data_IF_870867198615
#
_entry.id   IF_870867198615
#
_cell.length_a   1.000
_cell.length_b   1.000
_cell.length_c   1.000
_cell.angle_alpha   90.00
_cell.angle_beta   90.00
_cell.angle_gamma   90.00
#
_symmetry.space_group_name_H-M   'P 1'
#
loop_
_entity.id
_entity.type
_entity.pdbx_description
1 polymer ?
#
# COMPACT_ATOMS: atom_id res chain seq x y z
N UNK A 1 10.64 10.38 -4.54
CA UNK A 1 12.10 10.70 -3.21
C UNK A 1 11.29 10.73 -1.87
N UNK A 2 12.43 9.66 -0.91
CA UNK A 2 12.37 9.24 0.26
C UNK A 2 12.45 10.01 1.50
N UNK A 3 14.01 10.79 0.97
CA UNK A 3 14.34 11.51 1.94
C UNK A 3 13.95 12.85 1.77
N UNK A 4 13.53 13.31 0.36
CA UNK A 4 13.18 14.82 -0.01
C UNK A 4 14.53 15.48 -0.75
N UNK A 5 14.88 14.84 -0.91
CA UNK A 5 16.29 15.38 -1.47
C UNK A 5 16.06 15.49 -3.06
N UNK A 6 15.07 15.61 -3.70
CA UNK A 6 14.72 16.07 -5.04
C UNK A 6 15.19 14.84 -6.30
N UNK A 7 15.86 13.98 -5.67
CA UNK A 7 16.30 12.54 -6.44
C UNK A 7 15.25 11.69 -6.34
N UNK A 8 15.06 10.81 -7.08
CA UNK A 8 14.23 9.38 -7.63
C UNK A 8 15.06 8.48 -6.60
N UNK A 9 14.47 7.52 -5.63
CA UNK A 9 14.95 6.38 -5.25
C UNK A 9 14.14 4.93 -5.65
N UNK A 10 14.58 4.09 -5.40
CA UNK A 10 14.21 2.74 -5.86
C UNK A 10 13.34 2.40 -4.96
N UNK A 11 12.27 1.58 -5.53
CA UNK A 11 11.60 0.74 -4.39
C UNK A 11 11.41 -0.58 -5.69
N UNK A 12 12.27 -1.93 -4.78
CA UNK A 12 12.78 -3.09 -5.63
C UNK A 12 11.31 -3.89 -4.88
N UNK A 13 10.65 -4.68 -5.45
CA UNK A 13 9.58 -6.05 -4.94
C UNK A 13 10.13 -6.82 -5.57
N UNK A 14 10.17 -8.36 -4.35
CA UNK A 14 10.86 -9.37 -4.55
C UNK A 14 9.58 -10.17 -4.11
N UNK A 15 8.76 -11.39 -5.37
CA UNK A 15 7.96 -12.04 -4.86
C UNK A 15 8.13 -13.47 -4.84
N UNK A 16 8.22 -13.87 -3.25
CA UNK A 16 8.85 -15.86 -3.65
C UNK A 16 7.52 -16.32 -3.35
N UNK A 17 7.47 -17.62 -3.75
CA UNK A 17 6.67 -18.70 -3.87
C UNK A 17 6.88 -19.82 -4.58
N UNK A 18 6.33 -20.83 -4.04
CA UNK A 18 6.69 -22.08 -3.81
C UNK A 18 6.14 -22.80 -5.54
N UNK A 19 6.74 -24.18 -5.56
CA UNK A 19 6.18 -24.92 -7.09
C UNK A 19 4.34 -25.08 -6.80
N UNK A 20 4.06 -25.62 -5.53
CA UNK A 20 2.88 -25.78 -5.40
C UNK A 20 1.95 -24.67 -5.01
N UNK A 21 2.42 -23.27 -4.72
CA UNK A 21 1.76 -21.97 -4.87
C UNK A 21 1.41 -21.68 -6.50
N UNK A 22 2.70 -22.03 -7.14
CA UNK A 22 2.54 -22.04 -8.86
C UNK A 22 1.32 -23.06 -9.44
N UNK A 23 0.92 -23.91 -8.96
CA UNK A 23 0.83 -25.06 -9.35
C UNK A 23 -1.29 -24.88 -8.71
N UNK A 24 -1.53 -24.12 -7.87
CA UNK A 24 -2.36 -23.54 -7.19
C UNK A 24 -3.38 -22.24 -7.58
N UNK A 25 -1.98 -21.59 -8.31
CA UNK A 25 -2.29 -20.28 -9.29
C UNK A 25 -2.91 -20.51 -10.26
N UNK A 26 -2.18 -21.67 -10.85
CA UNK A 26 -2.94 -22.25 -12.22
C UNK A 26 -4.49 -23.00 -12.22
N UNK A 27 -4.43 -23.22 -11.02
CA UNK A 27 -5.93 -23.91 -10.75
C UNK A 27 -7.36 -23.20 -10.15
N UNK A 28 -6.55 -22.04 -9.89
CA UNK A 28 -8.13 -20.89 -8.47
C UNK A 28 -7.98 -19.57 -9.35
N UNK A 29 -6.86 -19.32 -10.25
CA UNK A 29 -6.67 -18.11 -10.64
C UNK A 29 -6.65 -16.45 -9.45
N UNK A 30 -7.22 -17.12 -7.75
CA UNK A 30 -6.99 -16.52 -7.35
C UNK A 30 -5.40 -17.09 -5.66
N UNK A 31 -4.58 -16.23 -5.42
CA UNK A 31 -3.49 -16.08 -4.44
C UNK A 31 -3.71 -15.25 -3.39
N UNK A 32 -3.08 -15.79 -2.13
CA UNK A 32 -2.74 -15.05 -1.33
C UNK A 32 -1.00 -15.35 -1.58
N UNK A 33 -0.16 -13.95 -1.97
CA UNK A 33 0.96 -14.40 -1.55
C UNK A 33 1.84 -12.78 -1.19
N UNK A 34 3.24 -13.21 -0.57
CA UNK A 34 3.71 -12.32 0.46
C UNK A 34 4.61 -11.69 -0.48
N UNK A 35 4.97 -10.49 -0.61
CA UNK A 35 5.63 -9.65 -1.64
C UNK A 35 6.64 -8.72 -0.12
N UNK A 36 7.77 -9.12 -0.89
CA UNK A 36 8.65 -8.02 0.19
C UNK A 36 9.45 -7.12 -0.61
N UNK A 37 9.70 -5.59 0.32
CA UNK A 37 9.78 -4.05 -0.38
C UNK A 37 11.12 -4.14 0.28
N UNK A 38 12.26 -3.81 -0.69
CA UNK A 38 13.35 -3.50 -0.40
C UNK A 38 13.72 -1.84 -0.97
N UNK A 39 13.85 -1.02 -0.10
CA UNK A 39 14.28 0.27 -0.42
C UNK A 39 15.37 0.62 -0.86
N UNK A 40 15.82 0.94 -1.68
CA UNK A 40 17.28 1.78 -2.09
C UNK A 40 17.41 3.26 -2.05
N UNK A 41 17.80 3.70 -1.31
CA UNK A 41 18.15 5.63 -1.13
C UNK A 41 19.59 5.86 -1.93
N UNK A 42 18.56 6.83 -3.13
CA UNK A 42 19.70 7.52 -3.97
C UNK A 42 21.48 7.66 -3.30
N UNK A 43 22.46 7.68 -3.37
CA UNK A 43 23.75 8.37 -3.34
C UNK A 43 24.33 8.76 -4.57
N UNK A 44 25.42 9.86 -4.71
CA UNK A 44 26.37 9.99 -5.45
C UNK A 44 26.87 9.08 -6.62
N UNK A 45 26.88 7.75 -5.57
CA UNK A 45 27.31 6.46 -6.07
C UNK A 45 26.36 5.45 -6.77
N UNK A 46 25.56 5.75 -6.72
CA UNK A 46 24.07 5.08 -6.84
C UNK A 46 23.46 4.13 -5.97
N UNK A 47 22.60 3.24 -5.61
CA UNK A 47 21.63 2.69 -4.88
C UNK A 47 22.22 1.98 -3.43
N UNK A 48 21.32 2.69 -2.36
CA UNK A 48 22.11 1.85 -1.20
C UNK A 48 20.76 1.22 -0.24
N UNK A 49 20.70 0.08 0.55
CA UNK A 49 19.83 -0.30 0.75
C UNK A 49 19.50 0.54 1.94
N UNK A 50 18.11 0.84 2.66
CA UNK A 50 17.48 0.90 3.64
C UNK A 50 17.80 0.01 4.79
N UNK A 51 18.08 0.08 6.32
CA UNK A 51 18.46 -0.70 6.99
C UNK A 51 17.37 -0.87 7.64
N UNK A 52 16.60 -1.87 8.18
CA UNK A 52 16.08 -1.75 9.20
C UNK A 52 14.24 -2.12 8.98
N UNK A 53 13.98 -2.10 7.66
CA UNK A 53 12.59 -1.79 7.70
C UNK A 53 12.43 -2.98 7.13
N UNK A 54 11.66 -4.15 8.04
CA UNK A 54 11.01 -5.14 7.64
C UNK A 54 9.46 -4.76 7.17
N UNK A 55 9.58 -4.04 5.32
CA UNK A 55 8.29 -3.95 4.81
C UNK A 55 8.27 -5.28 4.26
N UNK A 56 7.39 -6.13 4.66
CA UNK A 56 6.70 -7.39 4.38
C UNK A 56 4.97 -7.00 3.65
N UNK A 57 4.64 -7.24 2.75
CA UNK A 57 3.05 -6.96 2.77
C UNK A 57 2.46 -8.54 2.37
N UNK A 58 1.46 -9.13 2.79
CA UNK A 58 0.48 -10.42 2.09
C UNK A 58 -0.51 -9.65 1.45
N UNK A 59 -0.95 -9.88 0.38
CA UNK A 59 -1.54 -9.46 -0.80
C UNK A 59 -2.38 -10.73 -1.67
N UNK A 60 -3.78 -10.17 -1.55
CA UNK A 60 -4.57 -11.39 -1.89
C UNK A 60 -4.33 -10.90 -3.22
N UNK A 61 -3.97 -11.31 -4.16
CA UNK A 61 -4.17 -11.16 -5.90
C UNK A 61 -5.48 -12.17 -6.56
N UNK A 62 -5.35 -11.08 -7.39
CA UNK A 62 -6.60 -11.68 -8.27
C UNK A 62 -6.12 -11.60 -9.82
N UNK A 63 -5.34 -12.94 -10.01
CA UNK A 63 -4.67 -12.63 -11.11
C UNK A 63 -5.67 -12.50 -12.71
N UNK A 64 -6.77 -12.51 -12.78
CA UNK A 64 -7.67 -12.07 -13.70
C UNK A 64 -7.45 -10.46 -14.37
N UNK A 65 -6.92 -9.92 -13.17
CA UNK A 65 -6.98 -8.05 -13.46
C UNK A 65 -5.70 -7.46 -12.43
N UNK A 66 -4.51 -8.75 -12.44
CA UNK A 66 -3.77 -8.23 -11.80
C UNK A 66 -2.85 -6.92 -12.68
N UNK A 67 -2.98 -6.18 -11.99
CA UNK A 67 -2.27 -4.54 -11.87
C UNK A 67 -1.05 -4.30 -10.55
N UNK A 68 -0.02 -4.81 -11.04
CA UNK A 68 1.04 -4.74 -10.12
C UNK A 68 1.61 -4.00 -9.86
N UNK A 69 1.02 -2.76 -10.77
CA UNK A 69 1.75 -1.21 -9.91
C UNK A 69 1.21 -0.62 -9.17
N UNK A 70 0.10 -1.39 -8.78
CA UNK A 70 -0.59 -0.85 -7.65
C UNK A 70 0.11 -1.09 -5.90
N UNK A 71 1.54 -1.78 -5.75
CA UNK A 71 2.68 -1.91 -4.80
C UNK A 71 3.06 -0.72 -4.74
N UNK A 72 3.13 0.21 -5.28
CA UNK A 72 3.70 1.37 -5.50
C UNK A 72 3.19 2.80 -4.63
N UNK A 73 1.80 2.47 -4.06
CA UNK A 73 0.70 3.10 -3.15
C UNK A 73 0.78 3.27 -2.20
N UNK A 74 1.93 2.98 -1.47
CA UNK A 74 2.06 2.81 -0.30
C UNK A 74 3.10 3.74 0.66
N UNK A 75 3.26 4.53 -0.78
CA UNK A 75 4.15 5.70 -0.30
C UNK A 75 3.64 7.22 -0.29
N UNK A 76 4.13 7.93 0.11
CA UNK A 76 3.34 9.22 0.57
C UNK A 76 3.48 10.57 1.31
N UNK A 77 3.64 11.91 0.92
CA UNK A 77 4.19 12.33 2.04
C UNK A 77 2.51 13.44 3.23
N UNK A 78 2.39 12.31 4.31
CA UNK A 78 1.00 13.11 5.07
C UNK A 78 1.07 13.76 5.69
N UNK A 79 2.72 14.24 6.36
CA UNK A 79 2.95 15.01 7.19
C UNK A 79 3.28 16.27 6.68
N UNK A 80 3.72 16.34 5.41
CA UNK A 80 4.06 17.93 4.60
C UNK A 80 6.01 17.88 5.44
N UNK A 81 6.43 17.15 5.62
CA UNK A 81 7.96 17.19 5.47
C UNK A 81 8.52 16.85 4.39
N UNK A 82 8.02 17.06 3.31
CA UNK A 82 8.68 16.44 1.93
C UNK A 82 9.20 14.96 1.85
N UNK A 83 9.14 14.12 2.76
CA UNK A 83 9.21 12.79 2.90
C UNK A 83 8.73 11.96 2.82
N UNK A 84 8.63 10.82 2.10
CA UNK A 84 7.65 9.66 1.75
C UNK A 84 7.57 8.66 2.88
N UNK A 85 6.19 8.86 3.59
CA UNK A 85 5.99 7.80 4.73
C UNK A 85 5.72 6.25 4.20
N UNK A 86 5.93 5.57 4.65
CA UNK A 86 5.18 4.48 3.91
C UNK A 86 4.01 3.76 4.79
N UNK A 87 3.27 2.96 4.09
CA UNK A 87 2.44 2.92 4.60
C UNK A 87 1.54 1.28 4.88
N UNK A 88 1.84 0.50 5.75
CA UNK A 88 1.55 -0.59 5.81
C UNK A 88 -0.14 -0.90 5.48
N UNK A 89 -0.44 -2.42 4.68
CA UNK A 89 -2.05 -2.84 4.89
C UNK A 89 -2.44 -3.97 4.89
N UNK A 90 -3.34 -4.77 4.91
CA UNK A 90 -3.23 -5.68 4.82
C UNK A 90 -3.41 -7.05 6.05
N UNK A 91 -2.83 -6.29 7.30
CA UNK A 91 -2.73 -6.92 8.45
C UNK A 91 -4.08 -7.02 9.18
N UNK A 92 -4.86 -7.34 8.73
CA UNK A 92 -6.43 -7.20 9.03
C UNK A 92 -7.06 -5.49 8.90
N UNK A 93 -7.58 -5.03 10.26
CA UNK A 93 -8.26 -3.54 9.71
C UNK A 93 -7.51 -2.39 10.38
N UNK A 94 -5.92 -3.06 10.69
CA UNK A 94 -4.91 -1.93 11.22
C UNK A 94 -3.94 -1.49 9.57
N UNK A 95 -4.48 0.05 9.47
CA UNK A 95 -3.00 0.75 8.84
C UNK A 95 -1.85 0.92 10.02
N UNK A 96 -0.64 0.86 9.50
CA UNK A 96 0.37 1.33 10.34
C UNK A 96 1.62 2.54 9.11
N UNK A 97 1.56 3.57 9.63
CA UNK A 97 2.29 4.73 8.87
C UNK A 97 3.52 4.48 9.70
N UNK A 98 4.62 4.96 9.22
CA UNK A 98 6.23 5.02 9.27
C UNK A 98 6.79 6.11 8.70
N UNK A 99 7.21 6.83 9.38
CA UNK A 99 7.62 8.21 9.14
C UNK A 99 8.99 7.84 8.23
N UNK A 100 9.42 8.69 7.19
CA UNK A 100 10.42 8.51 6.34
C UNK A 100 11.61 9.62 7.30
N UNK A 101 12.78 9.34 6.91
CA UNK A 101 14.02 10.15 7.75
C UNK A 101 14.82 10.72 6.78
N UNK A 102 15.47 11.68 6.73
CA UNK A 102 16.50 12.80 6.44
C UNK A 102 18.18 11.56 5.44
N UNK A 103 17.51 10.06 6.41
CA UNK A 103 18.80 9.35 6.46
C UNK A 103 18.15 8.10 5.41
N UNK A 104 17.07 8.28 4.62
CA UNK A 104 16.09 7.19 3.88
C UNK A 104 15.83 5.98 5.00
N UNK A 105 15.76 6.62 6.25
CA UNK A 105 15.47 5.11 6.43
C UNK A 105 13.98 5.78 7.34
N UNK A 106 13.81 4.23 8.28
CA UNK A 106 12.39 4.48 8.76
C UNK A 106 12.32 3.51 10.12
N UNK A 107 11.18 4.13 11.30
CA UNK A 107 11.27 3.28 12.26
C UNK A 107 10.63 1.86 12.10
N UNK A 108 11.78 0.89 13.16
CA UNK A 108 10.89 -0.62 13.12
C UNK A 108 9.81 -0.63 13.56
N UNK A 109 9.00 0.30 14.80
CA UNK A 109 7.76 0.67 15.14
C UNK A 109 7.09 1.51 14.12
N UNK A 110 5.82 1.53 14.19
CA UNK A 110 5.15 2.18 13.33
C UNK A 110 4.47 3.47 14.31
N UNK A 111 5.21 4.78 13.43
CA UNK A 111 4.65 6.47 13.98
C UNK A 111 3.19 6.10 14.54
N UNK A 112 2.15 5.88 13.49
CA UNK A 112 0.83 5.77 13.58
C UNK A 112 0.16 4.64 12.98
N UNK A 113 -1.22 4.36 13.76
CA UNK A 113 -1.46 3.19 13.78
C UNK A 113 -3.21 3.95 13.55
N UNK A 114 -3.35 3.80 11.81
CA UNK A 114 -5.00 3.57 11.90
C UNK A 114 -5.77 2.99 11.27
N UNK A 115 -6.85 2.64 12.51
CA UNK A 115 -8.03 1.96 12.63
C UNK A 115 -9.01 1.79 11.51
N UNK A 116 -8.83 1.10 10.39
CA UNK A 116 -9.94 1.13 9.66
C UNK A 116 -11.86 0.15 9.63
N UNK A 117 -12.39 0.97 9.10
CA UNK A 117 -13.88 0.55 9.32
C UNK A 117 -13.85 -1.21 9.44
N UNK A 118 -13.13 -1.24 8.12
CA UNK A 118 -13.12 -2.68 7.71
C UNK A 118 -12.04 -3.08 7.29
N UNK A 119 -11.52 -4.31 7.00
CA UNK A 119 -10.18 -4.86 6.68
C UNK A 119 -10.48 -4.78 5.15
N UNK A 120 -9.43 -4.22 4.23
CA UNK A 120 -9.36 -4.51 3.09
C UNK A 120 -9.68 -5.50 2.32
N UNK A 121 -11.07 -5.92 1.43
CA UNK A 121 -10.87 -6.93 0.87
C UNK A 121 -10.05 -7.29 -0.38
N UNK A 122 -9.54 -6.47 -0.83
CA UNK A 122 -8.48 -6.01 -2.12
C UNK A 122 -8.10 -5.53 -1.88
N UNK A 123 -6.63 -4.93 -1.50
CA UNK A 123 -6.02 -4.04 -1.36
C UNK A 123 -5.34 -3.32 -2.38
N UNK A 124 -5.07 -4.07 -3.81
CA UNK A 124 -5.14 -3.25 -5.23
C UNK A 124 -6.34 -2.28 -5.14
N UNK A 125 -7.06 -2.02 -4.27
CA UNK A 125 -8.38 -1.23 -4.56
C UNK A 125 -7.99 0.39 -3.09
N UNK A 126 -6.95 -0.28 -2.79
CA UNK A 126 -6.37 1.22 -1.62
C UNK A 126 -5.75 1.94 -2.59
N UNK A 127 -5.75 3.11 -2.16
CA UNK A 127 -4.77 4.56 -2.91
C UNK A 127 -4.02 5.19 -1.86
N UNK A 128 -3.04 6.07 -2.03
CA UNK A 128 -2.34 6.60 -1.53
C UNK A 128 -2.38 8.36 -2.77
N UNK A 129 -3.04 9.35 -2.26
CA UNK A 129 -2.95 10.66 -3.45
C UNK A 129 -3.46 11.57 -2.46
N UNK A 130 -3.00 12.98 -2.87
CA UNK A 130 -4.17 14.21 -2.30
C UNK A 130 -5.26 13.82 -2.74
N UNK A 131 -6.18 14.04 -2.14
CA UNK A 131 -7.70 13.71 -2.20
C UNK A 131 -8.24 15.51 -2.18
N UNK A 132 -8.29 15.99 -1.11
CA UNK A 132 -8.89 17.46 -0.63
C UNK A 132 -8.24 18.34 -0.94
N UNK A 133 -6.85 18.81 -2.16
CA UNK A 133 -5.45 19.13 -2.67
C UNK A 133 -5.35 20.12 -1.45
N UNK A 134 -4.71 19.82 -0.27
CA UNK A 134 -3.65 20.36 0.78
C UNK A 134 -2.45 20.40 0.18
N UNK A 135 -2.11 19.32 -0.56
CA UNK A 135 -0.86 19.12 -0.48
C UNK A 135 -0.20 17.99 0.03
N UNK A 136 -0.96 17.43 1.18
CA UNK A 136 -0.98 16.42 1.84
C UNK A 136 -1.17 14.77 1.03
N UNK A 137 -0.38 13.44 0.98
CA UNK A 137 -0.88 12.61 1.29
C UNK A 137 -1.99 12.17 1.89
N UNK A 138 -3.51 11.60 0.93
CA UNK A 138 -4.32 10.97 1.83
C UNK A 138 -4.87 9.27 1.50
N UNK A 139 -5.45 8.36 2.16
CA UNK A 139 -5.44 7.40 2.22
C UNK A 139 -7.27 7.24 1.93
N UNK A 140 -7.30 6.35 0.57
CA UNK A 140 -8.66 6.20 0.44
C UNK A 140 -8.81 4.53 -0.08
N UNK A 141 -9.49 4.12 0.64
CA UNK A 141 -9.74 2.24 0.47
C UNK A 141 -11.12 2.61 -0.56
N UNK A 142 -11.46 1.41 -1.13
CA UNK A 142 -12.44 1.40 -2.15
C UNK A 142 -12.94 -0.24 -1.71
N UNK A 143 -13.92 -0.76 -0.93
CA UNK A 143 -14.28 -1.64 -0.34
C UNK A 143 -15.73 -2.21 -1.79
N UNK A 144 -15.69 -3.29 -2.21
CA UNK A 144 -16.88 -3.76 -3.03
C UNK A 144 -17.89 -4.09 -1.93
N UNK A 145 -18.62 -4.11 -2.10
CA UNK A 145 -20.07 -4.76 -0.88
C UNK A 145 -20.46 -5.82 -1.99
N UNK A 146 -20.81 -6.77 -1.21
CA UNK A 146 -21.84 -8.43 -1.46
C UNK A 146 -22.77 -7.76 -2.44
N UNK A 147 -23.21 -8.61 -3.09
CA UNK A 147 -24.33 -8.46 -3.59
C UNK A 147 -25.57 -9.14 -2.87
N UNK A 148 -26.66 -7.94 -2.21
CA UNK A 148 -27.50 -8.10 -1.24
C UNK A 148 -28.57 -8.76 -2.06
N UNK A 149 -29.66 -9.54 -1.42
CA UNK A 149 -30.61 -10.47 -2.00
C UNK A 149 -31.68 -9.45 -2.87
N UNK A 150 -31.59 -7.81 -2.37
CA UNK A 150 -32.37 -6.96 -3.53
C UNK A 150 -31.90 -6.88 -4.38
N UNK A 151 -30.37 -7.15 -4.82
CA UNK A 151 -29.92 -6.30 -6.11
C UNK A 151 -30.24 -7.59 -7.30
N UNK A 152 -30.64 -6.39 -8.21
CA UNK A 152 -30.82 -6.96 -9.51
C UNK A 152 -29.51 -7.52 -10.45
N UNK A 153 -30.32 -9.01 -11.18
CA UNK A 153 -28.90 -9.00 -11.96
C UNK A 153 -28.66 -8.65 -12.82
N UNK A 154 -26.91 -8.26 -13.21
CA UNK A 154 -26.67 -7.63 -14.17
C UNK A 154 -26.07 -6.33 -13.45
N UNK A 155 -26.58 -5.55 -12.57
CA UNK A 155 -26.24 -4.37 -12.16
C UNK A 155 -24.42 -4.42 -11.68
N UNK A 156 -23.59 -3.51 -11.43
CA UNK A 156 -22.37 -3.17 -10.73
C UNK A 156 -22.85 -2.90 -8.93
N UNK A 157 -22.04 -3.73 -8.60
CA UNK A 157 -22.27 -3.96 -7.11
C UNK A 157 -22.52 -2.64 -6.97
N UNK A 158 -22.33 -2.45 -5.48
CA UNK A 158 -22.39 -0.95 -4.98
C UNK A 158 -20.94 -1.25 -3.98
N UNK A 159 -20.57 0.24 -4.05
CA UNK A 159 -18.69 0.25 -3.25
C UNK A 159 -18.80 0.73 -2.34
N UNK A 160 -17.98 0.48 -1.27
CA UNK A 160 -18.00 2.05 -0.55
C UNK A 160 -16.82 2.52 -0.54
N UNK A 161 -16.73 3.93 0.06
CA UNK A 161 -15.34 4.72 -0.12
C UNK A 161 -15.14 5.30 1.11
N UNK A 162 -14.00 4.59 1.36
CA UNK A 162 -13.47 4.69 2.55
C UNK A 162 -12.27 5.49 3.06
N UNK A 163 -12.38 7.45 3.34
CA UNK A 163 -11.82 8.51 2.90
C UNK A 163 -10.98 8.76 3.97
N UNK A 164 -9.58 8.86 4.60
CA UNK A 164 -9.11 9.01 5.18
C UNK A 164 -8.26 9.97 5.04
N UNK A 165 -8.41 11.06 5.51
CA UNK A 165 -7.84 12.77 5.30
C UNK A 165 -6.86 12.60 6.04
N UNK A 166 -5.31 13.23 5.61
CA UNK A 166 -4.43 13.66 6.26
C UNK A 166 -4.89 15.03 6.63
N UNK A 167 -3.54 15.52 7.69
CA UNK A 167 -3.89 17.49 8.05
C UNK A 167 -4.89 17.34 9.30
N UNK A 168 -6.67 16.54 8.99
CA UNK A 168 -7.12 16.96 10.20
C UNK A 168 -8.48 18.08 9.80
N UNK A 169 -9.66 17.64 9.98
CA UNK A 169 -10.64 18.86 9.64
C UNK A 169 -10.21 20.37 10.06
N UNK A 170 -9.52 20.99 8.84
CA UNK A 170 -9.86 22.62 8.56
C UNK A 170 -11.43 22.99 8.83
#
# INVERSE_FOLDING_TARGET
>A
DLNGDGKEDLILTTLDFSMLQAVKIMAVQRIGIGLDFHLLCQTPGGFKPVRGTDLSGKFNLNLKNLKIGHVSQFAGDFDGDGRAEFVQMGRGRTVTIHRGKADCGYNSQPDLAVQLEEAPRDLSLAQVRDLDGDGLADLMVTQPQPPRRSDEKGVTQPVRLDLYLSGGAR
#
